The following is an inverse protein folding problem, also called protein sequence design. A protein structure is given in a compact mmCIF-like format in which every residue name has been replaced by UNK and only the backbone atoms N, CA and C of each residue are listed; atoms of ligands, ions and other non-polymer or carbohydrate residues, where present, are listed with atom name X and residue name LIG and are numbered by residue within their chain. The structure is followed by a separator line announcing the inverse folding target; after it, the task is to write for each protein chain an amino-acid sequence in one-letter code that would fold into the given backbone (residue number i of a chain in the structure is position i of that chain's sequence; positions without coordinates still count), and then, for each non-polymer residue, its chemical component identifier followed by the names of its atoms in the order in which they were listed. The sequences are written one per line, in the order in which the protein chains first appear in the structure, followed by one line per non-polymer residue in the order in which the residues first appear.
data_IF_878093892933
#
_entry.id   IF_878093892933
#
_cell.length_a   1.000
_cell.length_b   1.000
_cell.length_c   1.000
_cell.angle_alpha   90.00
_cell.angle_beta   90.00
_cell.angle_gamma   90.00
#
_symmetry.space_group_name_H-M   'P 1'
#
loop_
_entity.id
_entity.type
_entity.pdbx_description
1 polymer ?
#
# COMPACT_ATOMS: atom_id res chain seq x y z
N UNK A 1 5.49 20.27 24.81
CA UNK A 1 4.56 19.79 23.58
C UNK A 1 4.07 18.22 23.85
N UNK A 2 2.88 18.22 23.92
CA UNK A 2 1.99 17.02 24.98
C UNK A 2 1.84 16.46 23.88
N UNK A 3 2.67 14.90 23.67
CA UNK A 3 2.29 13.61 22.86
C UNK A 3 0.45 13.60 22.46
N UNK A 4 -0.50 13.87 21.52
CA UNK A 4 -1.71 13.42 21.69
C UNK A 4 -1.50 11.92 22.38
N UNK A 5 -2.11 11.65 23.05
CA UNK A 5 -2.27 10.01 23.36
C UNK A 5 -3.20 9.06 22.48
N UNK A 6 -2.66 8.27 21.52
CA UNK A 6 -3.41 7.29 20.40
C UNK A 6 -5.14 7.10 21.13
N UNK A 7 -5.72 7.25 20.43
CA UNK A 7 -6.96 6.81 20.40
C UNK A 7 -7.27 5.54 20.92
N UNK A 8 -7.97 4.65 21.80
CA UNK A 8 -8.14 3.65 22.06
C UNK A 8 -9.16 3.05 20.48
N UNK A 9 -8.57 1.56 19.50
CA UNK A 9 -9.10 1.09 19.23
C UNK A 9 -10.54 1.37 18.34
N UNK A 10 -11.31 0.63 19.80
CA UNK A 10 -12.51 0.91 20.00
C UNK A 10 -13.62 1.80 19.92
N UNK A 11 -12.89 3.50 19.67
CA UNK A 11 -13.44 4.97 19.76
C UNK A 11 -13.04 5.68 18.00
N UNK A 12 -12.45 4.33 17.50
CA UNK A 12 -12.01 4.71 15.92
C UNK A 12 -13.90 4.75 15.44
N UNK A 13 -14.71 6.24 14.93
CA UNK A 13 -15.65 5.88 14.41
C UNK A 13 -15.48 5.32 12.90
N UNK A 14 -16.65 4.57 12.41
CA UNK A 14 -16.68 4.25 11.79
C UNK A 14 -18.26 3.90 11.16
N UNK A 15 -19.03 3.69 9.76
CA UNK A 15 -20.57 3.72 9.58
C UNK A 15 -20.63 2.58 8.74
N UNK A 16 -21.41 1.53 9.06
CA UNK A 16 -21.55 0.50 7.41
C UNK A 16 -22.83 1.14 6.88
N UNK A 17 -22.54 1.95 5.77
CA UNK A 17 -23.49 2.23 4.72
C UNK A 17 -24.24 1.44 3.67
N UNK A 18 -23.38 0.45 3.34
CA UNK A 18 -24.50 -0.54 3.07
C UNK A 18 -23.89 -1.97 3.47
N UNK A 19 -24.75 -3.05 3.83
CA UNK A 19 -24.53 -4.37 4.50
C UNK A 19 -25.19 -5.19 3.10
N UNK A 20 -24.59 -6.56 2.66
CA UNK A 20 -25.29 -7.37 1.29
C UNK A 20 -24.57 -8.62 1.89
N UNK A 21 -25.01 -9.74 1.25
CA UNK A 21 -24.91 -11.03 0.85
C UNK A 21 -23.10 -10.56 0.57
N UNK A 22 -22.64 -9.97 -0.32
CA UNK A 22 -21.58 -9.93 -1.34
C UNK A 22 -20.49 -8.94 -0.17
N UNK A 23 -21.01 -8.21 0.75
CA UNK A 23 -20.13 -7.86 2.15
C UNK A 23 -20.31 -6.61 2.76
N UNK A 24 -19.87 -5.64 3.22
CA UNK A 24 -20.45 -4.07 3.60
C UNK A 24 -19.15 -3.25 2.80
N UNK A 25 -19.91 -1.83 2.72
CA UNK A 25 -19.51 -0.35 3.06
C UNK A 25 -19.33 -0.18 3.77
N UNK A 26 -17.86 0.48 4.39
CA UNK A 26 -17.04 0.85 5.77
C UNK A 26 -16.94 2.49 5.23
N UNK A 27 -17.89 3.14 6.00
CA UNK A 27 -17.22 4.69 5.57
C UNK A 27 -16.29 5.09 7.51
N UNK A 28 -15.63 5.79 6.76
CA UNK A 28 -14.77 6.55 7.99
C UNK A 28 -13.74 7.72 7.40
N UNK A 29 -13.94 8.91 8.57
CA UNK A 29 -13.06 9.94 8.50
C UNK A 29 -11.86 10.16 7.74
N UNK A 30 -10.75 8.73 8.34
CA UNK A 30 -9.70 8.57 8.02
C UNK A 30 -9.28 6.78 7.95
N UNK A 31 -8.23 6.62 7.21
CA UNK A 31 -7.39 5.59 6.98
C UNK A 31 -6.88 5.03 8.23
N UNK A 32 -6.20 5.53 9.35
CA UNK A 32 -5.96 5.39 10.40
C UNK A 32 -6.80 4.68 11.64
N UNK A 33 -8.21 4.74 11.03
CA UNK A 33 -9.49 4.16 11.83
C UNK A 33 -9.64 2.76 11.44
N UNK A 34 -9.17 2.08 10.03
CA UNK A 34 -9.10 0.59 9.91
C UNK A 34 -8.00 -0.10 10.77
N UNK A 35 -9.02 -1.02 11.23
CA UNK A 35 -9.22 -2.21 12.30
C UNK A 35 -9.37 -3.33 11.94
N UNK A 36 -9.11 -4.31 13.35
CA UNK A 36 -9.17 -5.57 13.30
C UNK A 36 -11.04 -5.64 12.75
N UNK A 37 -12.05 -4.82 13.20
CA UNK A 37 -13.22 -4.98 12.67
C UNK A 37 -14.01 -5.17 11.44
N UNK A 38 -12.30 -4.40 10.26
CA UNK A 38 -12.88 -4.33 8.89
C UNK A 38 -12.23 -5.87 8.36
N UNK A 39 -12.57 -6.49 7.71
CA UNK A 39 -11.79 -7.55 6.61
C UNK A 39 -12.15 -7.90 5.29
N UNK A 40 -12.15 -8.98 4.73
CA UNK A 40 -11.89 -9.38 3.06
C UNK A 40 -13.35 -9.12 2.46
N UNK A 41 -14.24 -9.06 3.15
CA UNK A 41 -16.11 -8.53 2.53
C UNK A 41 -15.93 -7.31 2.44
N UNK A 42 -15.06 -6.43 2.79
CA UNK A 42 -15.40 -4.90 3.17
C UNK A 42 -14.64 -4.24 1.40
N UNK A 43 -15.42 -2.98 1.52
CA UNK A 43 -14.95 -1.68 0.85
C UNK A 43 -15.07 -1.00 1.74
N UNK A 44 -13.48 -0.36 1.89
CA UNK A 44 -13.63 0.59 2.78
C UNK A 44 -13.43 2.41 2.13
N UNK A 45 -14.31 3.30 2.28
CA UNK A 45 -14.24 4.99 2.19
C UNK A 45 -13.84 5.47 2.77
N UNK A 46 -12.47 5.73 2.79
CA UNK A 46 -11.61 6.38 3.75
C UNK A 46 -11.30 8.40 3.40
N UNK A 47 -11.72 8.90 4.48
CA UNK A 47 -11.91 10.06 3.59
C UNK A 47 -10.72 11.31 3.90
N UNK A 48 -9.35 10.30 4.05
CA UNK A 48 -8.13 11.21 4.02
C UNK A 48 -6.95 10.63 3.16
N UNK A 49 -5.85 11.09 2.68
CA UNK A 49 -4.81 11.21 2.01
C UNK A 49 -4.56 9.61 1.52
N UNK A 50 -4.71 9.49 0.10
CA UNK A 50 -4.53 8.15 -0.69
C UNK A 50 -3.22 7.93 -0.75
N UNK A 51 -2.19 7.67 0.82
CA UNK A 51 -0.52 7.67 0.42
C UNK A 51 -0.34 6.05 0.58
N UNK A 52 0.82 5.92 0.35
CA UNK A 52 1.63 4.27 0.29
C UNK A 52 1.36 3.84 1.82
N UNK A 53 1.84 4.71 2.71
CA UNK A 53 2.06 4.23 3.98
C UNK A 53 1.04 4.12 4.77
N UNK A 54 0.04 4.67 4.53
CA UNK A 54 -1.22 4.99 5.63
C UNK A 54 -1.51 3.37 4.81
N UNK A 55 -1.95 3.17 3.12
CA UNK A 55 -2.24 1.80 2.91
C UNK A 55 -1.47 0.90 3.62
N UNK A 56 -0.43 0.60 3.37
CA UNK A 56 0.19 -0.53 3.56
C UNK A 56 0.27 -0.90 5.54
N UNK A 57 0.07 0.10 6.35
CA UNK A 57 0.68 -0.10 7.37
C UNK A 57 -1.24 -0.34 8.04
N UNK A 58 -2.09 0.29 7.51
CA UNK A 58 -3.26 -0.06 8.00
C UNK A 58 -4.35 -0.59 7.21
N UNK A 59 -4.81 -0.60 5.83
CA UNK A 59 -5.51 -1.25 4.89
C UNK A 59 -5.32 -2.65 4.18
N UNK A 60 -3.74 -2.91 4.01
CA UNK A 60 -3.18 -3.90 3.32
C UNK A 60 -3.57 -5.44 4.46
N UNK A 61 -3.11 -4.76 6.32
CA UNK A 61 -3.48 -6.30 6.84
C UNK A 61 -4.87 -6.65 6.81
N UNK A 62 -5.52 -5.94 6.54
CA UNK A 62 -7.04 -6.13 6.67
C UNK A 62 -7.91 -6.72 5.31
N UNK A 63 -7.32 -6.57 4.06
CA UNK A 63 -7.58 -7.01 2.88
C UNK A 63 -8.25 -6.94 2.02
N UNK A 64 -9.06 -5.47 2.82
CA UNK A 64 -10.35 -5.46 1.77
C UNK A 64 -10.74 -5.87 0.83
N UNK A 65 -11.87 -5.76 0.15
CA UNK A 65 -12.44 -5.94 -0.93
C UNK A 65 -12.09 -4.78 -2.48
N UNK A 66 -11.90 -3.62 -1.62
CA UNK A 66 -11.79 -2.37 -2.57
C UNK A 66 -11.82 -1.35 -1.59
N UNK A 67 -10.83 -0.38 -1.93
CA UNK A 67 -10.46 1.55 -1.16
C UNK A 67 -10.76 2.38 -1.93
N UNK A 68 -11.52 3.13 -1.40
CA UNK A 68 -11.43 4.81 -1.90
C UNK A 68 -11.17 5.54 -0.71
N UNK A 69 -10.70 6.65 -1.31
CA UNK A 69 -9.47 7.82 0.00
C UNK A 69 -9.47 8.86 -1.38
N UNK A 70 -8.99 10.15 -0.50
CA UNK A 70 -8.70 11.47 -1.17
C UNK A 70 -7.55 11.59 -2.24
N UNK A 71 -7.38 12.03 -3.11
CA UNK A 71 -6.12 12.32 -3.79
C UNK A 71 -5.22 13.75 -3.18
N UNK A 72 -5.77 14.27 -2.58
CA UNK A 72 -5.12 15.43 -1.56
C UNK A 72 -4.39 16.33 -2.70
N UNK A 73 -4.93 16.57 -3.87
CA UNK A 73 -4.13 16.99 -4.88
C UNK A 73 -3.01 16.72 -5.19
N UNK A 74 -3.35 15.22 -5.48
CA UNK A 74 -2.09 14.68 -5.88
C UNK A 74 -1.09 15.04 -6.22
N UNK A 75 -0.27 15.86 -5.95
CA UNK A 75 1.35 16.00 -6.10
C UNK A 75 2.01 16.12 -7.00
N UNK A 76 3.28 16.46 -6.98
CA UNK A 76 4.08 16.06 -7.42
C UNK A 76 4.55 14.34 -8.14
N UNK A 77 4.25 14.16 -9.33
CA UNK A 77 4.25 12.93 -9.85
C UNK A 77 3.07 12.27 -9.13
N UNK A 78 2.07 12.53 -8.97
CA UNK A 78 0.68 11.67 -8.27
C UNK A 78 1.40 10.88 -6.31
N UNK A 79 2.33 11.80 -6.06
CA UNK A 79 2.74 11.22 -4.79
C UNK A 79 1.17 11.06 -4.20
N UNK A 80 0.43 12.14 -3.93
CA UNK A 80 -0.71 11.96 -3.86
C UNK A 80 -1.93 10.99 -3.46
N UNK A 81 -1.88 10.13 -4.74
CA UNK A 81 -2.47 8.95 -4.87
C UNK A 81 -1.37 7.29 -4.71
N UNK A 82 -0.27 7.56 -4.32
CA UNK A 82 0.68 6.64 -3.82
C UNK A 82 -0.12 5.11 -3.56
N UNK A 83 -0.39 5.54 -2.79
CA UNK A 83 -1.37 4.29 -2.47
C UNK A 83 -2.03 3.64 -3.41
N UNK A 84 -2.69 3.85 -4.46
CA UNK A 84 -3.32 3.59 -5.55
C UNK A 84 -2.57 1.97 -6.07
N UNK A 85 -1.22 2.44 -6.23
CA UNK A 85 0.12 1.21 -6.23
C UNK A 85 0.30 0.46 -5.54
N UNK A 86 -0.07 0.88 -4.25
CA UNK A 86 -0.03 -0.30 -3.39
C UNK A 86 -1.10 -1.20 -3.05
N UNK A 87 -2.06 -0.93 -3.22
CA UNK A 87 -3.14 -1.44 -3.70
C UNK A 87 -2.93 -2.25 -5.44
N UNK A 88 -2.43 -1.82 -5.84
CA UNK A 88 -2.77 -2.87 -7.47
C UNK A 88 -1.57 -3.89 -7.14
N UNK A 89 -0.71 -3.69 -6.60
CA UNK A 89 0.42 -4.81 -6.34
C UNK A 89 0.08 -6.04 -5.50
N UNK A 90 -0.92 -5.44 -4.86
CA UNK A 90 -2.05 -6.79 -3.85
C UNK A 90 -3.51 -7.15 -4.69
N UNK A 91 -3.32 -6.10 -5.74
CA UNK A 91 -5.05 -6.77 -6.74
C UNK A 91 -6.28 -6.05 -6.33
N UNK A 92 -5.77 -5.49 -5.17
CA UNK A 92 -7.08 -4.79 -4.72
C UNK A 92 -7.59 -3.24 -5.61
N UNK A 93 -8.97 -3.13 -6.01
CA UNK A 93 -9.50 -2.00 -6.62
C UNK A 93 -8.96 -0.91 -5.56
N UNK A 94 -8.43 0.51 -6.05
CA UNK A 94 -8.29 1.17 -5.36
C UNK A 94 -8.43 2.36 -6.74
N UNK A 95 -9.68 3.65 -5.42
CA UNK A 95 -9.95 4.92 -6.48
C UNK A 95 -9.74 5.84 -5.71
N UNK A 96 -9.12 7.04 -6.18
CA UNK A 96 -8.82 8.30 -5.93
C UNK A 96 -10.28 9.28 -5.51
N UNK A 97 -10.70 10.11 -5.18
CA UNK A 97 -11.60 10.67 -5.09
C UNK A 97 -10.99 11.89 -5.76
N UNK A 98 -11.53 13.56 -6.45
CA UNK A 98 -11.27 14.54 -6.64
C UNK A 98 -11.26 15.90 -5.74
N UNK A 99 -9.95 16.29 -5.16
CA UNK A 99 -10.17 17.02 -3.75
C UNK A 99 -11.58 18.16 -3.72
N UNK A 100 -11.38 18.48 -4.98
CA UNK A 100 -12.64 19.70 -5.07
C UNK A 100 -14.16 18.91 -4.40
N UNK A 101 -14.30 17.60 -5.19
CA UNK A 101 -15.40 16.71 -5.08
C UNK A 101 -16.56 16.85 -3.63
N UNK A 102 -15.45 16.71 -2.52
CA UNK A 102 -15.97 16.30 -0.86
C UNK A 102 -14.44 16.68 -0.41
N UNK A 103 -15.25 16.75 1.16
CA UNK A 103 -14.40 17.11 1.99
C UNK A 103 -13.47 15.88 2.48
N UNK A 104 -12.17 16.69 2.98
CA UNK A 104 -11.60 15.57 3.64
C UNK A 104 -11.88 15.53 5.16
N UNK A 105 -11.77 14.59 6.13
CA UNK A 105 -11.98 13.75 7.03
C UNK A 105 -13.53 14.03 7.38
N UNK A 106 -13.82 13.77 6.26
CA UNK A 106 -15.67 13.58 6.09
C UNK A 106 -16.27 12.36 5.22
N UNK A 107 -15.98 11.39 5.92
CA UNK A 107 -16.43 9.93 5.20
C UNK A 107 -17.61 10.35 4.64
N UNK A 108 -18.79 10.45 5.18
CA UNK A 108 -19.91 10.77 4.64
C UNK A 108 -20.33 11.26 3.56
N UNK A 109 -19.59 12.73 3.87
CA UNK A 109 -19.60 13.59 2.32
C UNK A 109 -18.88 12.89 1.28
N UNK A 110 -17.43 11.94 1.59
CA UNK A 110 -17.25 11.81 0.81
C UNK A 110 -18.02 10.17 -0.08
N UNK A 111 -18.50 9.70 0.35
CA UNK A 111 -19.44 8.86 -0.05
C UNK A 111 -20.76 9.02 -1.05
N UNK A 112 -21.07 10.02 -0.43
CA UNK A 112 -22.57 10.70 -1.58
C UNK A 112 -21.83 11.96 -2.52
N UNK A 113 -20.69 12.40 -2.33
CA UNK A 113 -20.83 13.68 -3.34
C UNK A 113 -18.77 13.54 -4.22
N UNK A 114 -18.22 12.33 -2.86
CA UNK A 114 -17.30 12.28 -4.25
C UNK A 114 -17.10 11.74 -5.68
N UNK A 115 -16.44 12.42 -6.08
CA UNK A 115 -15.88 12.07 -7.88
C UNK A 115 -14.79 11.65 -7.67
N UNK A 116 -14.85 10.16 -8.45
CA UNK A 116 -13.15 9.50 -8.75
C UNK A 116 -12.16 10.36 -10.07
N UNK A 117 -11.10 10.73 -9.54
CA UNK A 117 -10.32 11.07 -10.14
C UNK A 117 -9.31 9.96 -10.58
N UNK A 118 -8.80 9.42 -10.01
CA UNK A 118 -7.78 7.96 -10.63
C UNK A 118 -8.51 6.76 -9.89
N UNK A 119 -8.34 5.53 -10.94
CA UNK A 119 -8.20 4.55 -10.12
C UNK A 119 -6.60 3.54 -10.71
N UNK A 120 -6.52 2.63 -10.05
CA UNK A 120 -5.55 1.26 -10.17
C UNK A 120 -6.39 0.53 -11.40
N UNK A 121 -5.20 -0.26 -11.81
CA UNK A 121 -5.45 -1.05 -13.33
C UNK A 121 -6.43 -2.15 -12.32
N UNK A 122 -6.58 -2.95 -11.21
CA UNK A 122 -7.53 -3.54 -10.73
C UNK A 122 -8.60 -2.85 -10.46
N UNK A 123 -9.42 -1.46 -10.13
CA UNK A 123 -10.77 -0.99 -10.05
C UNK A 123 -11.14 -0.61 -11.58
N UNK A 124 -9.88 -0.42 -12.71
CA UNK A 124 -10.27 -0.64 -13.86
C UNK A 124 -10.44 -1.74 -15.16
N UNK A 125 -10.43 -2.85 -14.20
CA UNK A 125 -10.79 -4.15 -14.96
C UNK A 125 -12.19 -4.55 -13.99
N UNK A 126 -12.90 -3.63 -13.02
CA UNK A 126 -14.33 -3.49 -12.73
C UNK A 126 -14.89 -2.25 -13.19
N UNK A 127 -14.50 -1.90 -14.15
CA UNK A 127 -15.00 -0.96 -14.90
C UNK A 127 -15.40 0.35 -14.16
N UNK A 128 -14.82 0.44 -13.00
CA UNK A 128 -14.59 1.87 -12.40
C UNK A 128 -13.56 3.02 -13.00
N UNK A 129 -13.88 3.90 -13.35
CA UNK A 129 -13.56 5.38 -14.33
C UNK A 129 -13.27 6.67 -13.44
N UNK A 130 -12.33 7.42 -13.75
CA UNK A 130 -12.59 8.95 -13.53
C UNK A 130 -14.22 9.77 -13.92
N UNK A 131 -14.14 10.14 -12.90
CA UNK A 131 -15.81 11.32 -13.22
C UNK A 131 -17.24 10.37 -12.40
N UNK A 132 -16.90 8.96 -12.06
CA UNK A 132 -17.92 7.97 -11.61
C UNK A 132 -18.16 8.79 -10.19
N UNK A 133 -19.27 8.61 -9.52
CA UNK A 133 -19.27 9.06 -8.14
C UNK A 133 -18.77 7.73 -7.25
N UNK A 134 -18.57 8.14 -6.02
CA UNK A 134 -18.24 7.23 -5.11
C UNK A 134 -18.64 6.39 -4.59
N UNK A 135 -19.94 6.35 -3.92
CA UNK A 135 -21.23 5.39 -3.78
C UNK A 135 -21.12 4.45 -4.62
N UNK A 136 -21.24 4.65 -5.68
CA UNK A 136 -22.07 4.03 -7.41
C UNK A 136 -20.05 3.05 -7.19
N UNK A 137 -18.81 3.91 -7.26
CA UNK A 137 -17.89 2.57 -7.28
C UNK A 137 -17.24 1.93 -6.38
N UNK A 138 -17.81 2.29 -5.06
CA UNK A 138 -18.13 1.53 -3.87
C UNK A 138 -18.71 0.05 -4.21
N UNK A 139 -19.89 0.50 -4.65
CA UNK A 139 -20.77 -0.56 -4.95
C UNK A 139 -20.40 -1.88 -5.99
N UNK A 140 -19.48 -0.80 -7.47
CA UNK A 140 -18.99 -1.73 -7.75
C UNK A 140 -17.83 -3.07 -7.47
N UNK A 141 -17.08 -2.24 -6.76
CA UNK A 141 -16.07 -3.15 -5.77
C UNK A 141 -16.72 -4.03 -4.82
N UNK A 142 -18.32 -3.92 -4.31
CA UNK A 142 -18.98 -4.29 -3.34
C UNK A 142 -19.02 -6.00 -4.05
N UNK A 143 -19.48 -5.78 -4.84
CA UNK A 143 -20.22 -6.96 -5.85
C UNK A 143 -19.56 -7.73 -6.81
N UNK A 144 -18.14 -7.12 -6.45
CA UNK A 144 -17.07 -7.89 -7.90
C UNK A 144 -17.14 -9.27 -6.70
N UNK A 145 -16.78 -10.51 -7.86
CA UNK A 145 -16.35 -11.46 -7.75
C UNK A 145 -14.57 -11.18 -6.81
N UNK A 146 -14.44 -11.51 -6.00
CA UNK A 146 -12.85 -11.13 -5.39
C UNK A 146 -12.64 -11.85 -6.44
N UNK A 147 -11.36 -11.09 -7.23
CA UNK A 147 -10.15 -11.36 -8.05
C UNK A 147 -8.81 -11.62 -6.96
N UNK A 148 -9.00 -13.45 -6.71
CA UNK A 148 -7.79 -13.81 -5.99
C UNK A 148 -6.28 -13.41 -6.79
N UNK A 149 -6.22 -12.35 -6.62
CA UNK A 149 -4.44 -11.79 -6.91
C UNK A 149 -3.42 -12.56 -6.75
N UNK A 150 -2.83 -13.28 -6.84
CA UNK A 150 -1.10 -13.59 -6.56
C UNK A 150 -0.97 -12.17 -6.04
N UNK A 151 0.27 -11.84 -5.52
CA UNK A 151 0.63 -11.12 -5.36
C UNK A 151 1.58 -10.54 -5.93
N UNK A 152 0.74 -9.53 -6.70
CA UNK A 152 1.32 -9.41 -8.36
C UNK A 152 1.37 -7.45 -8.54
N UNK A 153 2.56 -6.96 -7.25
CA UNK A 153 3.48 -5.90 -7.38
C UNK A 153 3.81 -6.16 -8.43
N UNK A 154 4.48 -4.99 -9.32
CA UNK A 154 5.20 -5.70 -10.54
C UNK A 154 6.76 -6.17 -9.86
N UNK A 155 6.61 -7.76 -9.93
CA UNK A 155 7.81 -8.19 -9.42
C UNK A 155 8.24 -9.21 -10.14
N UNK A 156 9.79 -9.48 -10.02
CA UNK A 156 10.52 -10.16 -11.44
C UNK A 156 10.56 -11.22 -10.91
N UNK A 157 10.84 -12.56 -11.07
CA UNK A 157 11.64 -13.65 -10.48
C UNK A 157 12.90 -13.88 -11.53
N UNK A 158 13.97 -13.24 -10.59
CA UNK A 158 15.60 -12.94 -10.98
C UNK A 158 15.99 -14.24 -11.36
N UNK A 159 15.85 -14.82 -10.26
CA UNK A 159 15.83 -16.24 -9.97
C UNK A 159 15.26 -17.00 -9.02
N UNK A 160 15.21 -18.77 -10.22
CA UNK A 160 14.45 -19.94 -9.19
C UNK A 160 15.22 -21.56 -8.71
N UNK A 161 15.55 -21.95 -7.96
CA UNK A 161 16.10 -22.98 -7.42
C UNK A 161 15.51 -23.43 -6.76
N UNK A 162 16.91 -24.88 -5.86
CA UNK A 162 16.03 -25.85 -5.29
C UNK A 162 15.94 -24.84 -3.56
N UNK A 163 16.06 -24.14 -3.42
CA UNK A 163 16.68 -23.31 -2.27
C UNK A 163 15.91 -22.31 -2.07
N UNK A 164 14.64 -21.60 -2.93
CA UNK A 164 13.86 -20.23 -3.03
C UNK A 164 14.50 -19.63 -4.04
N UNK A 165 13.66 -18.35 -4.42
CA UNK A 165 13.91 -17.64 -5.72
C UNK A 165 14.53 -16.44 -4.91
N UNK A 166 14.79 -15.69 -5.92
CA UNK A 166 15.42 -14.19 -5.71
C UNK A 166 14.28 -13.51 -6.56
N UNK A 167 13.53 -12.51 -5.95
CA UNK A 167 12.60 -11.32 -6.14
C UNK A 167 13.04 -10.43 -6.45
N UNK A 168 12.65 -9.05 -7.42
CA UNK A 168 13.05 -8.19 -7.59
C UNK A 168 11.83 -7.50 -7.49
N UNK A 169 11.63 -6.19 -6.67
CA UNK A 169 9.96 -5.98 -6.05
C UNK A 169 10.17 -4.10 -6.72
N UNK A 170 9.50 -3.77 -6.75
CA UNK A 170 9.31 -2.22 -6.50
C UNK A 170 9.94 -1.22 -5.43
N UNK A 171 8.88 -2.32 -4.66
CA UNK A 171 9.24 -1.85 -3.02
C UNK A 171 9.04 -2.65 -2.10
N UNK A 172 9.46 -2.77 -0.94
CA UNK A 172 9.44 -3.42 0.35
C UNK A 172 8.00 -3.47 0.48
N UNK A 173 6.80 -2.58 0.58
CA UNK A 173 6.20 -2.67 0.85
C UNK A 173 4.85 -3.84 -0.31
N UNK A 174 5.56 -4.07 -1.02
CA UNK A 174 4.90 -5.34 -2.07
C UNK A 174 5.43 -6.68 -1.13
N UNK A 175 6.08 -6.58 -0.17
CA UNK A 175 6.86 -7.66 0.05
C UNK A 175 5.25 -8.60 1.06
N UNK A 176 5.02 -9.87 0.85
CA UNK A 176 3.62 -10.57 1.32
C UNK A 176 3.97 -11.97 1.86
N UNK A 177 3.75 -12.89 2.64
CA UNK A 177 3.42 -14.06 3.09
C UNK A 177 4.12 -15.20 1.65
N UNK A 178 3.81 -14.41 0.49
CA UNK A 178 3.96 -15.94 -0.24
C UNK A 178 5.53 -16.06 -0.86
N UNK A 179 6.12 -14.77 -0.32
CA UNK A 179 7.33 -14.81 -0.23
C UNK A 179 8.66 -15.47 0.65
N UNK A 180 7.62 -16.43 1.62
CA UNK A 180 8.59 -17.33 2.47
C UNK A 180 9.23 -17.79 2.35
N UNK A 181 10.51 -17.85 2.83
CA UNK A 181 11.70 -18.49 2.30
C UNK A 181 12.43 -18.21 1.45
N UNK A 182 12.15 -16.85 0.36
CA UNK A 182 12.84 -15.96 -1.06
C UNK A 182 13.82 -15.09 -0.52
N UNK A 183 14.66 -14.33 -0.78
CA UNK A 183 15.22 -13.89 -1.16
C UNK A 183 14.65 -12.45 -2.02
N UNK A 184 14.65 -10.89 -1.15
CA UNK A 184 13.94 -9.70 -1.93
C UNK A 184 15.05 -8.63 -2.33
N UNK A 185 14.50 -8.26 -3.47
CA UNK A 185 15.46 -7.15 -3.97
C UNK A 185 14.72 -5.96 -4.16
N UNK A 186 14.08 -4.97 -3.16
CA UNK A 186 13.30 -3.70 -3.24
C UNK A 186 14.18 -2.82 -3.80
N UNK A 187 13.53 -1.93 -4.76
CA UNK A 187 13.90 -0.72 -5.43
C UNK A 187 13.53 0.86 -4.27
N UNK A 188 13.19 0.39 -2.66
CA UNK A 188 13.04 1.13 -1.59
C UNK A 188 14.39 1.67 -1.04
N UNK A 189 14.64 2.77 -0.26
CA UNK A 189 15.35 2.70 0.60
C UNK A 189 16.17 2.22 1.60
N UNK A 190 16.96 1.77 1.95
CA UNK A 190 17.06 1.22 3.42
C UNK A 190 17.08 1.54 4.18
N UNK A 191 15.59 2.54 4.73
CA UNK A 191 15.59 3.05 6.10
C UNK A 191 15.01 2.39 7.09
N UNK A 192 14.64 2.53 7.91
CA UNK A 192 14.37 2.16 9.46
C UNK A 192 13.22 1.70 9.28
N UNK A 193 12.16 2.57 8.40
CA UNK A 193 10.42 2.03 8.25
C UNK A 193 10.31 1.08 7.08
N UNK A 194 11.50 1.24 5.98
CA UNK A 194 11.42 -0.32 4.98
C UNK A 194 11.67 -1.26 5.34
N UNK A 195 12.37 -1.29 6.62
CA UNK A 195 13.14 -2.43 7.04
C UNK A 195 12.06 -3.17 8.01
N UNK A 196 11.43 -2.34 8.70
CA UNK A 196 10.29 -2.95 9.64
C UNK A 196 9.24 -3.13 9.16
N UNK A 197 8.84 -2.57 8.08
CA UNK A 197 7.80 -3.08 7.21
C UNK A 197 7.95 -4.81 6.79
N UNK A 198 9.43 -4.90 6.08
CA UNK A 198 9.51 -6.31 6.09
C UNK A 198 9.91 -7.24 6.86
N UNK A 199 10.81 -6.88 8.00
CA UNK A 199 11.29 -7.65 8.98
C UNK A 199 9.91 -8.71 9.90
N UNK A 200 8.84 -8.40 9.72
CA UNK A 200 7.51 -9.80 10.24
C UNK A 200 7.28 -10.54 8.88
N UNK A 201 8.04 -10.86 7.51
CA UNK A 201 7.49 -11.40 6.53
C UNK A 201 8.78 -12.71 6.86
N UNK A 202 8.52 -13.82 6.79
CA UNK A 202 9.90 -14.97 6.92
C UNK A 202 10.57 -14.98 5.85
N UNK A 203 11.00 -14.23 5.62
CA UNK A 203 11.90 -13.86 3.94
C UNK A 203 13.27 -14.55 4.41
N UNK A 204 14.25 -15.00 3.52
CA UNK A 204 15.90 -15.06 3.48
C UNK A 204 16.68 -14.32 3.34
N UNK A 205 16.54 -13.00 3.30
CA UNK A 205 17.06 -11.75 2.69
C UNK A 205 16.60 -10.78 2.35
N UNK A 206 17.42 -9.40 2.52
CA UNK A 206 16.40 -7.92 2.01
C UNK A 206 17.37 -7.48 1.38
N UNK A 207 17.27 -7.37 0.22
CA UNK A 207 18.75 -5.95 -0.59
C UNK A 207 17.91 -4.81 -0.63
N UNK A 208 17.97 -3.52 -0.61
CA UNK A 208 17.35 -2.28 -1.10
C UNK A 208 18.32 -0.91 -0.84
N UNK A 209 18.05 -0.05 -1.91
CA UNK A 209 18.73 0.84 -2.31
C UNK A 209 19.46 1.63 -1.09
N UNK A 210 20.72 2.32 -0.69
CA UNK A 210 21.23 2.97 0.27
C UNK A 210 20.87 4.39 0.22
N UNK A 211 20.10 4.86 -0.84
CA UNK A 211 19.89 6.16 -0.86
C UNK A 211 20.85 7.34 -0.77
N UNK A 212 22.04 7.15 -1.05
CA UNK A 212 23.13 7.80 -0.78
C UNK A 212 23.88 7.79 0.39
N UNK A 213 23.23 6.88 1.57
CA UNK A 213 23.57 6.68 3.05
C UNK A 213 22.70 7.25 3.83
N UNK A 214 22.28 8.93 2.70
CA UNK A 214 21.45 10.32 3.94
C UNK A 214 22.38 10.78 4.91
N UNK A 215 21.96 12.26 5.72
CA UNK A 215 22.37 12.26 6.70
C UNK A 215 22.74 11.19 7.64
N UNK A 216 23.18 10.92 8.52
CA UNK A 216 23.54 10.17 9.90
C UNK A 216 23.18 8.71 9.71
N UNK A 217 23.98 8.46 8.13
CA UNK A 217 23.68 6.60 7.88
C UNK A 217 22.42 6.31 7.77
N UNK A 218 21.30 7.18 7.90
CA UNK A 218 19.59 7.43 7.85
C UNK A 218 18.81 6.03 6.73
N UNK A 219 19.80 6.36 5.44
CA UNK A 219 19.37 5.76 4.46
C UNK A 219 19.83 4.24 4.45
N UNK A 220 20.32 3.56 5.38
CA UNK A 220 20.94 2.08 5.35
C UNK A 220 20.77 1.94 6.90
N UNK A 221 19.87 2.31 7.57
CA UNK A 221 19.76 2.32 8.80
C UNK A 221 18.53 1.03 9.50
N UNK A 222 17.96 0.29 8.21
CA UNK A 222 17.78 -0.78 8.03
C UNK A 222 17.85 -2.11 8.27
N UNK A 223 19.51 -1.67 7.94
CA UNK A 223 20.79 -3.15 8.58
C UNK A 223 20.47 -2.95 9.77
N UNK A 224 20.33 -2.35 10.38
CA UNK A 224 20.60 -2.85 12.35
C UNK A 224 19.05 -3.42 12.52
N UNK A 225 18.04 -3.37 11.49
CA UNK A 225 16.35 -3.75 11.67
C UNK A 225 16.69 -5.06 11.85
N UNK A 226 17.59 -5.14 10.33
CA UNK A 226 17.48 -6.56 9.81
C UNK A 226 18.16 -7.84 11.08
N UNK A 227 19.29 -7.12 11.30
CA UNK A 227 20.65 -7.84 12.15
C UNK A 227 19.45 -8.33 13.50
N UNK A 228 18.62 -7.28 13.75
CA UNK A 228 18.33 -7.70 15.02
C UNK A 228 17.09 -8.73 14.71
N UNK A 229 17.10 -8.87 13.65
CA UNK A 229 15.76 -10.07 13.60
C UNK A 229 16.61 -11.59 12.64
N UNK A 230 18.32 -11.45 12.67
CA UNK A 230 18.48 -12.50 12.35
C UNK A 230 18.53 -12.52 10.85
N UNK A 231 17.94 -11.23 9.99
CA UNK A 231 17.83 -11.46 8.50
C UNK A 231 19.00 -11.00 7.58
N UNK A 232 19.56 -11.85 6.95
CA UNK A 232 20.56 -11.07 6.14
C UNK A 232 20.25 -10.43 4.98
N UNK A 233 21.03 -9.08 5.53
CA UNK A 233 21.00 -7.78 4.41
C UNK A 233 21.47 -7.24 3.82
N UNK A 234 21.35 -6.76 2.72
CA UNK A 234 22.42 -5.34 2.07
C UNK A 234 21.83 -4.80 2.03
N UNK A 235 22.71 -3.27 1.77
CA UNK A 235 22.52 -2.03 0.34
C UNK A 235 23.63 -1.84 -0.43
N UNK A 236 22.44 -1.41 -1.72
CA UNK A 236 23.15 -1.14 -3.26
C UNK A 236 23.27 0.00 -3.32
N UNK A 237 24.58 0.50 -3.56
CA UNK A 237 25.03 2.27 -3.82
C UNK A 237 24.07 2.92 -4.76
N UNK A 238 23.22 3.65 -4.16
CA UNK A 238 22.72 4.43 -5.20
C UNK A 238 23.37 5.53 -6.17
N UNK A 239 24.69 5.14 -5.96
CA UNK A 239 25.94 5.80 -7.11
C UNK A 239 26.76 4.59 -8.42
N UNK A 240 25.57 3.84 -8.20
CA UNK A 240 26.17 2.47 -9.35
C UNK A 240 24.86 1.93 -9.71
N UNK A 241 24.32 2.91 -11.24
CA UNK A 241 23.40 1.56 -12.26
C UNK A 241 23.80 2.34 -13.64
N UNK A 242 25.57 2.45 -13.47
CA UNK A 242 26.11 2.73 -14.43
C UNK A 242 26.73 1.18 -15.08
N UNK A 243 25.99 0.56 -16.01
CA UNK A 243 26.63 -0.66 -17.05
C UNK A 243 28.48 -0.08 -17.17
N UNK A 244 29.23 -0.10 -16.67
CA UNK A 244 30.73 -0.22 -17.34
C UNK A 244 30.74 -1.24 -18.44
N UNK A 245 30.51 -0.60 -20.03
CA UNK A 245 31.25 -1.41 -20.98
C UNK A 245 32.47 -0.86 -21.09
N UNK A 246 33.62 -1.86 -20.56
CA UNK A 246 35.25 -1.47 -20.62
C UNK A 246 35.43 -2.02 -21.95
N UNK A 247 34.93 -1.21 -23.51
CA UNK A 247 35.53 -1.64 -24.39
C UNK A 247 36.65 -0.65 -24.57
N UNK A 248 38.17 -1.44 -25.36
CA UNK A 248 38.93 -1.58 -25.31
C UNK A 248 40.39 -0.45 -24.27
#
# INVERSE_FOLDING_TARGET
MRLCRPMPESAHPQAVTVESADGRIVVMDSMTYVDGRNGPGDVLIAASYFGSMPVCHWVLPVRPKGVIAQEAGGGKNMAGVSGLWALDGHGIPGAATTTASCRISDGADMYVNGIIAQVNASAERLNIKPGMGAGAAAELMLHAARLEAEPGGSYDVVYEGAHGRIMALGSTSFISNAYAGDVICAGSAFSEPSAAYAAPYAIRGLICNDAGRCKDDSGIAGLAVMEAKSIPAAAVSATRADSHHSGS
#
